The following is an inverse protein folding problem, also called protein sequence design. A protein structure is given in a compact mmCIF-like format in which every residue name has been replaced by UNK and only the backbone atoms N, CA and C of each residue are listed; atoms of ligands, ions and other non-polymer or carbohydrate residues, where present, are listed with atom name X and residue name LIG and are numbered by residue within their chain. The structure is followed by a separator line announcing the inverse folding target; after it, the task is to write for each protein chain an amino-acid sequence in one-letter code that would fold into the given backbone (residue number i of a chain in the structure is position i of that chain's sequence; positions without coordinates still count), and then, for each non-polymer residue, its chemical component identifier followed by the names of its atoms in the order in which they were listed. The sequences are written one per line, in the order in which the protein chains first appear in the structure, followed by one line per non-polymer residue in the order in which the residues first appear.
data_IF_970955123154
#
_entry.id   IF_970955123154
#
_cell.length_a   1.000
_cell.length_b   1.000
_cell.length_c   1.000
_cell.angle_alpha   90.00
_cell.angle_beta   90.00
_cell.angle_gamma   90.00
#
_symmetry.space_group_name_H-M   'P 1'
#
loop_
_entity.id
_entity.type
_entity.pdbx_description
1 polymer ?
#
# COMPACT_ATOMS: atom_id res chain seq x y z
N UNK A 1 20.47 -28.37 -33.65
CA UNK A 1 20.69 -28.50 -32.24
C UNK A 1 21.86 -27.63 -31.71
N UNK A 2 21.86 -26.49 -31.41
CA UNK A 2 22.99 -25.26 -31.16
C UNK A 2 22.62 -25.12 -30.12
N UNK A 3 23.27 -25.15 -28.77
CA UNK A 3 23.38 -24.77 -27.50
C UNK A 3 23.95 -23.72 -27.82
N UNK A 4 23.12 -22.48 -27.35
CA UNK A 4 24.12 -21.08 -27.25
C UNK A 4 24.21 -20.96 -25.53
N UNK A 5 25.26 -21.55 -24.98
CA UNK A 5 25.60 -20.84 -23.58
C UNK A 5 26.19 -19.26 -23.57
N UNK A 6 24.95 -19.17 -22.65
CA UNK A 6 25.25 -17.36 -22.35
C UNK A 6 26.04 -17.17 -21.35
N UNK A 7 27.42 -17.11 -21.45
CA UNK A 7 28.54 -16.21 -20.10
C UNK A 7 27.72 -15.60 -19.89
N UNK A 8 27.54 -15.66 -18.44
CA UNK A 8 27.21 -14.55 -17.46
C UNK A 8 28.73 -13.69 -17.04
N UNK A 9 29.64 -12.53 -17.80
CA UNK A 9 30.77 -12.25 -17.13
C UNK A 9 30.09 -11.38 -15.38
N UNK A 10 30.50 -12.07 -14.66
CA UNK A 10 30.54 -11.56 -12.92
C UNK A 10 31.57 -10.24 -13.35
N UNK A 11 31.56 -8.83 -13.11
CA UNK A 11 32.19 -7.89 -12.90
C UNK A 11 32.27 -7.85 -11.76
N UNK A 12 34.09 -8.02 -11.34
CA UNK A 12 34.19 -7.95 -10.25
C UNK A 12 34.17 -6.37 -9.80
N UNK A 13 33.80 -6.19 -8.35
CA UNK A 13 33.03 -5.37 -7.39
C UNK A 13 34.39 -4.73 -7.03
N UNK A 14 34.92 -3.51 -7.33
CA UNK A 14 35.70 -2.69 -7.02
C UNK A 14 35.45 -1.73 -5.61
N UNK A 15 35.92 -2.45 -4.37
CA UNK A 15 35.14 -1.01 -3.57
C UNK A 15 35.69 0.24 -3.38
N UNK A 16 34.94 1.37 -3.32
CA UNK A 16 35.19 2.48 -3.58
C UNK A 16 34.16 3.74 -4.09
N UNK A 17 32.91 3.62 -4.66
CA UNK A 17 31.64 4.26 -4.76
C UNK A 17 30.94 3.61 -4.04
N UNK A 18 30.30 4.40 -3.25
CA UNK A 18 28.39 3.97 -2.28
C UNK A 18 27.63 3.82 -3.73
N UNK A 19 27.86 2.77 -4.28
CA UNK A 19 26.44 2.40 -5.63
C UNK A 19 25.49 2.88 -5.07
N UNK A 20 24.87 3.81 -5.68
CA UNK A 20 23.29 4.74 -5.38
C UNK A 20 22.56 3.27 -5.85
N UNK A 21 21.12 3.48 -4.95
CA UNK A 21 20.28 2.74 -5.17
C UNK A 21 19.50 2.32 -6.02
N UNK A 22 19.99 1.89 -7.03
CA UNK A 22 18.96 1.49 -8.25
C UNK A 22 17.24 1.30 -8.45
N UNK A 23 16.34 2.32 -8.27
CA UNK A 23 15.65 2.74 -8.12
C UNK A 23 14.43 2.37 -9.35
N UNK A 24 13.16 2.07 -9.33
CA UNK A 24 12.38 2.15 -10.12
C UNK A 24 10.92 2.20 -9.72
N UNK A 25 10.51 3.62 -10.29
CA UNK A 25 9.18 3.81 -10.26
C UNK A 25 8.32 2.75 -10.87
N UNK A 26 7.01 2.17 -10.42
CA UNK A 26 6.01 1.40 -11.15
C UNK A 26 4.99 1.70 -11.13
N UNK A 27 4.38 2.17 -12.08
CA UNK A 27 2.79 2.31 -12.04
C UNK A 27 2.42 1.64 -12.67
N UNK A 28 1.04 0.85 -11.70
CA UNK A 28 -0.14 -0.46 -12.36
C UNK A 28 -0.80 0.36 -12.96
N UNK A 29 -1.30 0.19 -13.95
CA UNK A 29 -2.12 0.47 -14.99
C UNK A 29 -3.26 -0.36 -15.59
N UNK A 30 -4.33 -0.12 -14.89
CA UNK A 30 -5.83 -0.50 -15.67
C UNK A 30 -6.77 0.28 -16.37
N UNK A 31 -6.99 0.27 -17.46
CA UNK A 31 -7.92 0.75 -17.94
C UNK A 31 -7.86 2.70 -17.79
N UNK A 32 -6.64 2.95 -17.46
CA UNK A 32 -6.68 4.46 -16.54
C UNK A 32 -5.60 5.20 -17.85
N UNK A 33 -6.01 5.75 -18.80
CA UNK A 33 -5.35 6.33 -19.68
C UNK A 33 -5.75 8.11 -19.04
N UNK A 34 -7.27 8.50 -18.80
CA UNK A 34 -7.18 9.56 -18.38
C UNK A 34 -6.33 9.91 -17.15
N UNK A 35 -5.79 8.64 -16.38
CA UNK A 35 -5.10 9.11 -15.17
C UNK A 35 -3.29 9.24 -15.75
N UNK A 36 -3.46 8.69 -16.32
CA UNK A 36 -1.91 8.92 -17.54
C UNK A 36 -1.75 9.90 -17.69
N UNK A 37 -2.85 10.43 -18.76
CA UNK A 37 -2.55 11.95 -19.41
C UNK A 37 -2.59 12.77 -18.12
N UNK A 38 -3.41 12.64 -17.21
CA UNK A 38 -3.42 13.85 -16.27
C UNK A 38 -2.02 13.93 -15.36
N UNK A 39 -1.33 12.71 -14.67
CA UNK A 39 -0.38 12.59 -13.53
C UNK A 39 1.00 12.33 -14.25
N UNK A 40 1.09 11.57 -15.34
CA UNK A 40 2.23 11.21 -15.71
C UNK A 40 3.66 12.43 -15.91
N UNK A 41 2.70 13.02 -16.46
CA UNK A 41 3.34 14.61 -16.61
C UNK A 41 4.46 14.94 -15.54
N UNK A 42 3.80 15.12 -14.42
CA UNK A 42 4.49 15.46 -12.69
C UNK A 42 5.72 14.05 -12.98
N UNK A 43 5.49 13.10 -13.04
CA UNK A 43 6.23 11.98 -12.42
C UNK A 43 7.57 12.11 -13.38
N UNK A 44 7.50 11.84 -14.95
CA UNK A 44 8.33 12.13 -15.84
C UNK A 44 9.20 13.52 -15.35
N UNK A 45 8.54 14.61 -14.68
CA UNK A 45 9.23 16.01 -14.92
C UNK A 45 10.35 16.10 -13.47
N UNK A 46 9.31 15.31 -12.25
CA UNK A 46 10.30 15.61 -11.05
C UNK A 46 10.88 14.10 -10.90
N UNK A 47 11.21 13.07 -11.75
CA UNK A 47 11.97 11.78 -11.47
C UNK A 47 13.14 12.13 -12.52
N UNK A 48 14.11 12.25 -11.64
CA UNK A 48 15.65 12.26 -12.34
C UNK A 48 15.97 10.64 -12.62
N UNK A 49 16.78 10.92 -14.38
CA UNK A 49 17.77 9.78 -14.73
C UNK A 49 18.85 9.70 -13.32
N UNK A 50 19.33 8.36 -12.51
CA UNK A 50 18.88 6.65 -13.41
C UNK A 50 17.99 6.40 -13.08
N UNK A 51 17.07 6.74 -12.78
CA UNK A 51 15.62 6.38 -12.01
C UNK A 51 14.52 6.02 -12.83
N UNK A 52 14.30 4.58 -13.45
CA UNK A 52 13.44 4.02 -14.03
C UNK A 52 12.13 4.40 -13.99
N UNK A 53 11.50 4.89 -15.28
CA UNK A 53 9.85 4.67 -14.75
C UNK A 53 9.26 4.11 -16.10
N UNK A 54 8.48 2.81 -15.04
CA UNK A 54 7.82 1.56 -15.61
C UNK A 54 6.28 1.71 -15.82
N UNK A 55 5.46 1.46 -16.29
CA UNK A 55 4.26 1.55 -16.22
C UNK A 55 4.03 0.41 -16.87
N UNK A 56 3.28 -0.16 -15.74
CA UNK A 56 2.82 -1.91 -16.14
C UNK A 56 1.57 -1.94 -16.42
N UNK A 57 1.29 -2.70 -17.26
CA UNK A 57 -0.49 -2.49 -18.13
C UNK A 57 -0.40 -3.78 -16.95
N UNK A 58 -1.96 -4.03 -16.57
CA UNK A 58 -2.27 -5.10 -15.69
C UNK A 58 -3.44 -5.16 -17.07
N UNK A 59 -3.52 -5.46 -18.28
CA UNK A 59 -4.64 -6.15 -19.06
C UNK A 59 -5.52 -4.93 -19.48
N UNK A 60 -5.40 -3.88 -19.68
CA UNK A 60 -5.78 -2.95 -20.36
C UNK A 60 -6.60 -3.09 -21.53
N UNK A 61 -8.16 -2.40 -21.51
CA UNK A 61 -8.51 -2.63 -22.75
C UNK A 61 -8.62 -1.53 -23.70
N UNK A 62 -8.28 -0.39 -22.71
CA UNK A 62 -8.01 1.32 -23.33
C UNK A 62 -7.35 1.26 -24.02
N UNK A 63 -7.38 2.37 -24.78
CA UNK A 63 -5.88 3.01 -25.44
C UNK A 63 -4.68 3.58 -24.54
N UNK A 64 -4.47 2.98 -23.18
CA UNK A 64 -3.37 3.69 -22.81
C UNK A 64 -2.05 3.36 -22.98
N UNK A 65 -2.07 2.31 -23.80
CA UNK A 65 -0.69 1.88 -24.36
C UNK A 65 -0.43 2.62 -25.58
N UNK A 66 -1.40 2.66 -26.54
CA UNK A 66 -1.12 3.86 -27.68
C UNK A 66 -0.90 5.12 -27.08
N UNK A 67 -0.85 5.44 -26.10
CA UNK A 67 -0.88 6.86 -25.29
C UNK A 67 0.66 6.79 -25.25
N UNK A 68 0.50 6.14 -24.01
CA UNK A 68 1.89 5.85 -23.93
C UNK A 68 3.26 5.98 -25.25
N UNK A 69 3.32 5.28 -25.95
CA UNK A 69 3.96 5.25 -27.10
C UNK A 69 3.98 6.48 -27.56
N UNK A 70 2.80 6.95 -27.86
CA UNK A 70 3.13 8.52 -28.88
C UNK A 70 3.54 9.52 -27.82
N UNK A 71 3.10 9.92 -26.75
CA UNK A 71 3.34 10.49 -25.94
C UNK A 71 4.54 10.68 -24.76
N UNK A 72 4.87 9.42 -24.36
CA UNK A 72 6.01 9.22 -22.96
C UNK A 72 7.05 7.76 -23.82
N UNK A 73 7.56 8.04 -24.88
CA UNK A 73 8.32 7.23 -25.06
C UNK A 73 9.26 6.88 -24.64
N UNK A 74 10.12 7.72 -23.48
CA UNK A 74 11.23 7.52 -22.56
C UNK A 74 10.70 6.52 -21.57
N UNK A 75 9.27 6.36 -21.23
CA UNK A 75 8.78 5.55 -19.99
C UNK A 75 8.57 4.15 -20.31
N UNK A 76 9.21 3.26 -19.79
CA UNK A 76 9.08 1.85 -19.95
C UNK A 76 7.62 1.63 -19.80
N UNK A 77 7.36 0.27 -20.70
CA UNK A 77 5.98 -0.41 -20.94
C UNK A 77 6.06 -1.60 -20.20
N UNK A 78 5.59 -2.22 -19.80
CA UNK A 78 5.59 -4.03 -19.23
C UNK A 78 3.73 -3.94 -19.03
N UNK A 79 3.84 -5.48 -20.11
CA UNK A 79 2.32 -5.48 -20.53
C UNK A 79 2.19 -7.05 -19.86
N UNK A 80 0.71 -6.82 -18.75
CA UNK A 80 0.50 -8.46 -18.53
C UNK A 80 -0.94 -8.78 -19.50
N UNK A 81 -0.89 -9.93 -19.34
CA UNK A 81 -1.99 -10.79 -19.99
C UNK A 81 -3.42 -10.13 -19.60
N UNK A 82 -3.69 -9.80 -18.40
CA UNK A 82 -5.27 -9.75 -18.02
C UNK A 82 -4.98 -9.05 -16.69
N UNK A 83 -5.92 -8.55 -16.15
CA UNK A 83 -6.43 -7.79 -14.77
C UNK A 83 -6.10 -8.83 -13.88
N UNK A 84 -4.98 -9.02 -13.09
CA UNK A 84 -4.72 -9.56 -11.93
C UNK A 84 -4.69 -8.89 -10.64
N UNK A 85 -5.51 -7.73 -10.31
CA UNK A 85 -5.84 -6.84 -9.53
C UNK A 85 -4.64 -6.13 -9.26
N UNK A 86 -4.56 -5.13 -7.95
CA UNK A 86 -3.72 -4.54 -7.71
C UNK A 86 -2.35 -5.33 -7.10
N UNK A 87 -2.63 -6.31 -5.77
CA UNK A 87 -1.66 -7.21 -5.11
C UNK A 87 -1.13 -8.10 -6.21
N UNK A 88 -1.75 -8.71 -7.18
CA UNK A 88 -1.51 -9.84 -8.35
C UNK A 88 -0.81 -9.32 -9.57
N UNK A 89 -0.84 -7.80 -9.82
CA UNK A 89 -1.10 -7.03 -11.16
C UNK A 89 0.87 -6.57 -10.19
N UNK A 90 0.90 -6.17 -9.50
CA UNK A 90 2.41 -5.48 -8.69
C UNK A 90 2.79 -7.01 -8.76
N UNK A 91 2.80 -8.04 -8.06
CA UNK A 91 3.83 -8.97 -7.92
C UNK A 91 4.22 -9.70 -8.96
N UNK A 92 3.59 -9.67 -10.12
CA UNK A 92 3.90 -10.01 -11.28
C UNK A 92 5.23 -8.89 -12.33
N UNK A 93 4.67 -7.48 -12.21
CA UNK A 93 5.38 -7.00 -12.85
C UNK A 93 6.64 -6.69 -12.13
N UNK A 94 7.00 -6.88 -10.48
CA UNK A 94 7.84 -6.64 -10.05
C UNK A 94 9.30 -7.94 -10.22
N UNK A 95 8.15 -9.24 -10.53
CA UNK A 95 9.64 -9.71 -11.01
C UNK A 95 10.02 -10.02 -12.07
N UNK A 96 9.83 -9.01 -13.10
CA UNK A 96 10.39 -9.00 -14.31
C UNK A 96 11.27 -7.37 -14.41
N UNK A 97 11.44 -6.98 -13.01
CA UNK A 97 11.96 -5.43 -12.82
C UNK A 97 13.07 -5.74 -12.05
N UNK A 98 14.28 -5.62 -12.97
CA UNK A 98 15.53 -5.92 -11.77
C UNK A 98 16.05 -4.23 -11.26
N UNK A 99 15.90 -3.95 -9.71
CA UNK A 99 15.84 -3.10 -9.02
C UNK A 99 16.57 -3.68 -7.38
N UNK A 100 16.73 -2.11 -6.86
CA UNK A 100 17.79 -2.37 -5.63
C UNK A 100 15.95 -1.54 -4.39
N UNK A 101 15.66 -0.98 -4.93
CA UNK A 101 14.48 -0.04 -4.55
C UNK A 101 13.01 0.09 -5.52
N UNK A 102 12.03 0.00 -5.05
CA UNK A 102 10.75 -0.48 -5.81
C UNK A 102 9.74 1.09 -5.40
N UNK A 103 9.41 1.93 -6.20
CA UNK A 103 8.40 2.80 -5.63
C UNK A 103 7.16 2.82 -6.38
N UNK A 104 6.03 1.96 -5.90
CA UNK A 104 5.10 1.80 -6.22
C UNK A 104 4.10 3.04 -6.00
N UNK A 105 3.36 3.42 -7.22
CA UNK A 105 2.99 4.72 -7.33
C UNK A 105 1.64 4.61 -8.18
N UNK A 106 0.28 5.15 -7.55
CA UNK A 106 -0.82 4.79 -8.05
C UNK A 106 -0.61 5.84 -9.44
N UNK A 107 -1.54 5.34 -10.66
CA UNK A 107 -1.69 6.22 -11.65
C UNK A 107 -2.54 7.72 -11.60
N UNK A 108 -3.01 7.82 -10.26
CA UNK A 108 -3.78 9.12 -10.16
C UNK A 108 -3.26 9.81 -8.80
N UNK A 109 -2.25 9.77 -9.08
CA UNK A 109 -0.64 10.50 -8.09
C UNK A 109 0.21 11.83 -8.77
N UNK A 110 -0.31 13.19 -8.41
CA UNK A 110 1.00 14.18 -8.64
C UNK A 110 1.84 14.11 -7.74
N UNK A 111 3.12 13.90 -8.46
CA UNK A 111 4.45 14.07 -7.46
C UNK A 111 5.04 15.52 -7.85
N UNK A 112 5.69 15.98 -6.60
CA UNK A 112 6.08 17.50 -6.68
C UNK A 112 7.86 17.42 -6.89
N UNK A 113 8.35 18.32 -6.83
CA UNK A 113 9.68 18.59 -7.26
C UNK A 113 10.61 17.79 -6.14
N UNK A 114 11.48 17.28 -5.91
CA UNK A 114 12.33 16.63 -5.38
C UNK A 114 11.87 15.22 -4.35
N UNK A 115 10.41 14.86 -4.59
CA UNK A 115 9.57 13.72 -4.04
C UNK A 115 10.63 12.77 -3.32
N UNK A 116 11.28 12.24 -4.24
CA UNK A 116 11.65 10.49 -4.57
C UNK A 116 13.07 10.67 -3.70
N UNK A 117 14.04 11.48 -3.54
CA UNK A 117 15.16 11.57 -2.81
C UNK A 117 15.27 11.29 -1.36
N UNK A 118 13.84 12.10 -0.78
CA UNK A 118 14.13 11.94 0.76
C UNK A 118 13.57 10.37 0.87
N UNK A 119 12.77 9.40 -0.02
CA UNK A 119 12.26 8.37 0.46
C UNK A 119 13.49 7.25 -0.09
N UNK A 120 14.59 7.21 -0.71
CA UNK A 120 15.87 6.76 -1.14
C UNK A 120 16.58 6.79 -0.31
N UNK A 121 16.93 7.99 -0.46
CA UNK A 121 17.90 8.61 1.34
C UNK A 121 17.52 7.62 2.66
N UNK A 122 16.06 7.92 2.94
CA UNK A 122 16.05 6.97 4.02
C UNK A 122 16.35 5.76 3.92
N UNK A 123 15.98 4.88 2.52
CA UNK A 123 16.14 3.33 2.84
C UNK A 123 18.05 3.35 2.94
N UNK A 124 18.76 4.09 1.96
CA UNK A 124 19.96 3.45 2.23
C UNK A 124 20.71 4.25 3.24
N UNK A 125 20.35 5.07 4.50
CA UNK A 125 20.21 5.20 5.65
C UNK A 125 20.29 4.46 6.85
N UNK A 126 19.25 3.80 6.49
CA UNK A 126 18.82 2.73 7.12
C UNK A 126 18.19 1.46 6.56
N UNK A 127 19.35 0.70 6.90
CA UNK A 127 19.53 -0.93 6.30
C UNK A 127 18.11 -1.55 6.88
N UNK A 128 17.50 -1.43 8.26
CA UNK A 128 16.45 -1.99 9.23
C UNK A 128 14.78 -1.03 8.64
N UNK A 129 15.06 -0.09 7.75
CA UNK A 129 13.81 0.36 7.43
C UNK A 129 13.61 -0.65 6.03
N UNK A 130 12.42 -1.61 5.71
CA UNK A 130 12.10 -1.88 4.47
C UNK A 130 11.33 -1.36 3.87
N UNK A 131 10.48 0.16 4.39
CA UNK A 131 9.60 0.48 3.64
C UNK A 131 9.46 1.79 3.92
N UNK A 132 8.64 2.74 3.03
CA UNK A 132 8.93 4.47 3.33
C UNK A 132 7.80 5.21 2.67
N UNK A 133 6.71 5.80 3.05
CA UNK A 133 5.78 6.78 2.82
C UNK A 133 5.84 8.00 2.71
N UNK A 134 5.40 8.59 1.23
CA UNK A 134 5.49 10.13 1.45
C UNK A 134 4.75 10.75 2.24
N UNK A 135 4.94 12.12 2.53
CA UNK A 135 3.04 12.61 2.92
C UNK A 135 2.44 12.69 1.88
N UNK A 136 0.90 12.50 2.10
CA UNK A 136 0.24 12.60 1.07
C UNK A 136 -0.92 13.21 1.37
N UNK A 137 -1.28 14.44 0.20
CA UNK A 137 -1.99 15.42 0.68
C UNK A 137 -2.96 14.98 -0.51
N UNK A 138 -4.40 15.76 -0.30
CA UNK A 138 -5.20 15.55 -1.21
C UNK A 138 -5.07 16.64 -2.14
N UNK A 139 -5.15 16.07 -3.63
CA UNK A 139 -5.46 16.52 -4.76
C UNK A 139 -6.70 17.41 -5.15
N UNK A 140 -7.25 17.29 -4.30
CA UNK A 140 -8.47 17.76 -4.79
C UNK A 140 -8.62 19.29 -3.88
N UNK A 141 -7.95 19.12 -2.56
CA UNK A 141 -7.48 19.71 -1.18
C UNK A 141 -6.29 20.17 -0.76
N UNK A 142 -5.75 20.82 -1.69
CA UNK A 142 -4.21 20.64 -1.54
C UNK A 142 -3.79 20.89 -0.13
N UNK A 143 -4.69 21.27 0.68
CA UNK A 143 -4.48 21.79 1.93
C UNK A 143 -4.93 20.83 3.06
N UNK A 144 -5.60 19.57 2.86
CA UNK A 144 -5.95 18.74 3.56
C UNK A 144 -4.81 17.35 3.54
N UNK A 145 -5.08 16.59 4.90
CA UNK A 145 -4.58 15.38 4.13
C UNK A 145 -5.47 14.59 2.99
N UNK A 146 -4.53 13.46 2.38
CA UNK A 146 -5.23 12.39 1.85
C UNK A 146 -6.22 11.10 2.60
N UNK A 147 -7.34 11.02 2.54
CA UNK A 147 -7.71 9.55 3.39
C UNK A 147 -6.88 8.38 3.54
N UNK A 148 -6.46 8.00 2.69
CA UNK A 148 -5.72 6.40 2.20
C UNK A 148 -4.45 6.74 2.90
N UNK A 149 -3.75 7.50 3.90
CA UNK A 149 -2.16 7.39 4.04
C UNK A 149 -1.79 8.40 4.30
N UNK A 150 -2.05 9.28 4.30
CA UNK A 150 -2.07 10.90 5.10
C UNK A 150 -0.57 11.08 5.53
N UNK A 151 -0.28 11.25 6.38
CA UNK A 151 0.94 11.02 6.91
C UNK A 151 1.99 9.85 7.50
N UNK A 152 1.52 8.60 7.46
CA UNK A 152 1.56 7.62 7.88
C UNK A 152 0.51 6.91 8.15
N UNK A 153 0.51 5.97 8.24
CA UNK A 153 -0.66 4.82 8.69
C UNK A 153 -0.63 3.94 9.81
N UNK A 154 -1.42 3.32 10.92
CA UNK A 154 -1.38 2.91 12.11
C UNK A 154 -2.33 2.08 12.24
N UNK A 155 -2.95 0.46 12.83
CA UNK A 155 -3.97 0.18 13.09
C UNK A 155 -4.07 -0.07 14.70
N UNK A 156 -5.77 -0.01 15.05
CA UNK A 156 -5.82 -0.04 16.53
C UNK A 156 -6.08 -1.82 16.82
N UNK A 157 -6.14 -2.06 17.88
CA UNK A 157 -6.39 -3.63 18.23
C UNK A 157 -7.07 -4.40 18.02
N UNK A 158 -7.98 -3.80 17.09
CA UNK A 158 -9.27 -4.31 16.45
C UNK A 158 -8.68 -4.54 14.98
N UNK A 159 -7.65 -3.92 14.63
CA UNK A 159 -7.49 -4.13 13.02
C UNK A 159 -7.68 -2.91 12.16
N UNK A 160 -8.41 -1.97 12.75
CA UNK A 160 -9.03 -0.71 12.35
C UNK A 160 -8.06 0.10 11.78
N UNK A 161 -7.52 0.48 10.31
CA UNK A 161 -6.86 1.49 9.78
C UNK A 161 -7.07 2.77 10.26
N UNK A 162 -6.45 3.61 10.38
CA UNK A 162 -6.41 5.02 10.65
C UNK A 162 -4.97 5.66 10.23
N UNK A 163 -4.57 7.22 10.27
CA UNK A 163 -4.00 8.06 9.90
C UNK A 163 -3.43 8.90 10.73
N UNK A 164 -1.91 9.07 10.74
CA UNK A 164 -1.64 10.28 11.10
C UNK A 164 -2.10 11.57 10.16
N UNK A 165 -3.61 12.41 10.80
CA UNK A 165 -4.31 13.24 9.98
C UNK A 165 -4.85 12.93 9.32
N UNK A 166 -5.75 11.64 9.80
CA UNK A 166 -7.30 10.91 9.35
C UNK A 166 -7.77 9.86 10.49
N UNK A 167 -8.78 10.53 10.98
CA UNK A 167 -9.29 9.25 12.19
C UNK A 167 -10.45 9.03 11.96
N UNK A 168 -11.08 8.02 10.76
CA UNK A 168 -12.02 7.65 10.17
C UNK A 168 -12.48 8.48 9.39
N UNK A 169 -13.57 9.27 9.04
CA UNK A 169 -13.99 10.16 8.37
C UNK A 169 -13.47 11.47 8.28
N UNK A 170 -12.85 11.67 9.40
CA UNK A 170 -12.07 13.27 10.19
C UNK A 170 -11.19 13.12 9.38
N UNK A 171 -10.91 13.86 8.09
CA UNK A 171 -9.68 14.72 7.54
C UNK A 171 -8.77 15.74 8.23
N UNK A 172 -7.68 16.17 8.71
CA UNK A 172 -7.39 16.82 9.19
C UNK A 172 -6.72 17.76 7.73
N UNK A 173 -6.09 19.28 8.45
CA UNK A 173 -5.55 19.88 7.27
C UNK A 173 -4.36 19.98 7.76
N UNK A 174 -3.34 19.85 6.82
CA UNK A 174 -1.92 20.37 7.06
C UNK A 174 -1.21 21.65 7.32
N UNK A 175 -1.46 21.50 8.68
CA UNK A 175 -0.90 22.84 8.97
C UNK A 175 1.14 22.69 9.58
N UNK A 176 1.45 21.86 8.83
CA UNK A 176 3.15 21.09 9.20
C UNK A 176 3.11 20.33 10.48
N UNK A 177 2.24 19.93 11.36
CA UNK A 177 2.07 18.91 12.67
C UNK A 177 2.53 17.97 12.44
N UNK A 178 2.79 17.22 10.90
CA UNK A 178 3.44 16.04 10.84
C UNK A 178 4.77 16.06 9.78
N UNK A 179 5.11 17.25 9.71
CA UNK A 179 5.94 17.44 9.19
C UNK A 179 8.08 16.86 10.04
N UNK A 180 7.66 15.70 10.71
CA UNK A 180 8.80 14.92 11.26
C UNK A 180 9.05 13.61 10.80
N UNK A 181 9.69 12.90 10.25
CA UNK A 181 9.99 11.27 10.06
C UNK A 181 9.39 10.37 11.41
N UNK A 182 8.48 10.12 10.88
CA UNK A 182 8.07 8.58 11.93
C UNK A 182 8.05 7.06 11.29
N UNK A 183 8.51 6.46 12.57
CA UNK A 183 7.86 5.16 11.96
C UNK A 183 6.35 4.81 12.88
N UNK A 184 5.66 4.04 11.62
CA UNK A 184 4.31 4.03 11.29
C UNK A 184 4.26 2.22 11.34
N UNK A 185 3.07 2.28 11.52
CA UNK A 185 2.68 0.82 11.36
C UNK A 185 2.14 -0.15 9.73
N UNK A 186 2.18 1.52 9.15
CA UNK A 186 1.83 0.87 7.37
C UNK A 186 2.30 2.20 6.31
N UNK A 187 2.49 1.99 5.46
CA UNK A 187 3.14 2.71 4.14
C UNK A 187 1.47 2.80 3.32
N UNK A 188 1.25 3.10 2.83
CA UNK A 188 0.36 4.28 1.56
C UNK A 188 0.46 3.28 0.47
N UNK A 189 -0.30 2.60 -0.31
CA UNK A 189 0.03 1.79 -1.18
C UNK A 189 -0.13 2.98 -2.56
N UNK A 190 -1.06 4.09 -2.34
CA UNK A 190 -0.57 5.27 -3.33
C UNK A 190 0.46 5.63 -3.80
N UNK A 191 1.40 5.54 -2.97
CA UNK A 191 2.89 5.73 -3.18
C UNK A 191 3.69 4.99 -2.02
N UNK A 192 3.98 4.05 -2.71
CA UNK A 192 5.05 3.10 -1.39
C UNK A 192 6.05 2.60 -1.78
N UNK A 193 7.29 2.88 -1.02
CA UNK A 193 8.72 3.11 -1.58
C UNK A 193 9.39 1.95 -0.83
N UNK A 194 9.69 0.63 -1.46
CA UNK A 194 10.34 -0.07 -0.78
C UNK A 194 11.55 -0.98 -0.95
N UNK A 195 12.49 -2.40 -0.32
CA UNK A 195 13.61 -2.30 -0.78
C UNK A 195 13.00 -3.81 -1.38
N UNK A 196 13.19 -4.01 -2.58
CA UNK A 196 13.08 -5.16 -3.42
C UNK A 196 13.52 -6.76 -3.20
N UNK A 197 14.46 -6.11 -2.36
CA UNK A 197 15.02 -7.89 -1.27
C UNK A 197 13.87 -8.13 -0.66
N UNK A 198 13.64 -7.08 0.21
CA UNK A 198 12.54 -7.63 1.69
C UNK A 198 10.99 -7.99 0.98
N UNK A 199 10.93 -6.83 -0.05
CA UNK A 199 9.33 -7.07 -0.69
C UNK A 199 9.43 -8.70 -1.40
N UNK A 200 10.10 -9.27 -2.13
CA UNK A 200 10.29 -10.59 -2.62
C UNK A 200 10.74 -11.76 -1.55
N UNK A 201 11.40 -11.30 -0.76
CA UNK A 201 12.23 -12.27 0.56
C UNK A 201 10.58 -12.63 1.34
N UNK A 202 9.50 -11.18 1.50
CA UNK A 202 8.24 -11.63 2.13
C UNK A 202 7.33 -12.52 1.51
N UNK A 203 7.61 -12.50 -0.06
CA UNK A 203 6.42 -13.18 -0.85
C UNK A 203 5.94 -11.74 -1.99
N UNK A 204 6.11 -11.08 -1.55
CA UNK A 204 4.99 -9.93 -2.18
C UNK A 204 4.07 -9.23 -1.30
N UNK A 205 2.56 -8.66 -2.52
CA UNK A 205 1.49 -8.89 -1.61
C UNK A 205 0.99 -10.13 -1.22
N UNK A 206 -0.20 -10.41 -1.05
CA UNK A 206 -0.90 -11.76 -0.74
C UNK A 206 -1.94 -11.49 -2.01
N UNK A 207 -1.55 -12.47 -2.69
CA UNK A 207 -2.14 -12.26 -4.11
C UNK A 207 -4.11 -12.56 -4.01
N UNK A 208 -4.40 -13.29 -2.71
CA UNK A 208 -5.47 -13.86 -2.77
C UNK A 208 -6.03 -12.30 -2.16
N UNK A 209 -5.76 -10.88 -2.00
CA UNK A 209 -6.68 -9.59 -1.67
C UNK A 209 -6.72 -9.49 -2.68
N UNK A 210 -6.26 -9.00 -4.09
CA UNK A 210 -6.83 -8.72 -5.14
C UNK A 210 -6.24 -7.06 -4.88
N UNK A 211 -7.47 -6.25 -4.35
CA UNK A 211 -7.34 -4.78 -3.81
C UNK A 211 -7.28 -5.05 -2.21
N UNK A 212 -6.98 -3.38 -1.77
CA UNK A 212 -7.41 -3.34 -0.41
C UNK A 212 -6.68 -3.83 0.79
N UNK A 213 -5.83 -3.61 1.64
CA UNK A 213 -5.26 -3.66 2.77
C UNK A 213 -3.83 -5.00 2.60
N UNK A 214 -3.54 -4.75 1.55
CA UNK A 214 -2.40 -6.08 0.97
C UNK A 214 -1.17 -5.09 1.44
N UNK A 215 -1.12 -3.81 1.26
CA UNK A 215 0.21 -2.80 1.69
C UNK A 215 0.30 -3.08 3.08
N UNK A 216 -0.41 -2.78 4.09
CA UNK A 216 -0.95 -3.13 4.92
C UNK A 216 -0.64 -4.43 5.70
N UNK A 217 -1.06 -5.15 5.24
CA UNK A 217 -0.45 -6.77 5.60
C UNK A 217 0.59 -6.94 5.58
N UNK A 218 1.88 -6.59 3.78
CA UNK A 218 2.75 -6.67 3.45
C UNK A 218 3.70 -5.83 4.67
N UNK A 219 3.23 -4.38 5.12
CA UNK A 219 4.00 -3.83 6.41
C UNK A 219 4.20 -4.36 7.44
N UNK A 220 2.62 -5.31 7.80
CA UNK A 220 2.62 -6.13 9.23
C UNK A 220 4.04 -7.09 8.88
N UNK A 221 4.10 -7.81 7.81
CA UNK A 221 5.27 -9.09 7.21
C UNK A 221 6.54 -8.12 8.03
N UNK A 222 6.56 -6.96 6.91
CA UNK A 222 7.59 -6.77 7.23
C UNK A 222 8.41 -6.20 9.09
N UNK A 223 7.17 -5.91 9.49
CA UNK A 223 7.42 -6.01 10.98
C UNK A 223 7.93 -6.71 11.26
N UNK A 224 7.30 -7.90 11.50
CA UNK A 224 7.16 -9.37 11.86
C UNK A 224 8.31 -10.12 11.31
N UNK A 225 9.02 -9.22 10.66
CA UNK A 225 10.40 -9.74 10.49
C UNK A 225 12.02 -8.84 10.79
N UNK A 226 11.38 -8.21 11.60
CA UNK A 226 12.18 -7.09 12.29
C UNK A 226 12.42 -5.98 11.85
N UNK A 227 11.56 -5.57 10.25
CA UNK A 227 11.73 -4.33 9.82
C UNK A 227 10.94 -2.97 10.08
N UNK A 228 11.83 -1.93 10.15
CA UNK A 228 10.56 -1.12 10.06
C UNK A 228 10.08 -0.24 8.97
N UNK A 229 8.76 0.44 9.34
CA UNK A 229 8.09 1.00 7.87
C UNK A 229 8.04 2.71 8.35
N UNK A 230 8.29 3.36 7.42
CA UNK A 230 8.75 4.98 8.42
C UNK A 230 7.88 5.47 7.41
N UNK A 231 7.04 7.08 7.99
CA UNK A 231 6.52 8.09 7.20
C UNK A 231 8.30 9.10 6.93
N UNK A 232 8.01 9.60 5.64
CA UNK A 232 9.39 10.99 5.45
C UNK A 232 8.28 11.66 4.72
N UNK A 233 8.02 12.91 5.56
CA UNK A 233 7.25 14.31 5.07
C UNK A 233 7.66 15.14 4.36
N UNK A 234 9.02 15.10 4.06
CA UNK A 234 10.17 15.71 3.28
C UNK A 234 9.82 15.77 1.65
N UNK A 235 9.07 14.38 1.39
CA UNK A 235 8.65 13.94 0.50
C UNK A 235 7.30 14.20 0.25
N UNK A 236 6.81 14.98 -0.46
CA UNK A 236 5.29 14.89 -0.81
C UNK A 236 4.67 14.57 -2.13
N UNK A 237 3.52 13.91 -1.78
CA UNK A 237 2.72 14.03 -3.44
C UNK A 237 0.97 14.02 -3.23
N UNK A 238 0.41 14.41 -4.07
CA UNK A 238 -0.97 14.46 -3.68
C UNK A 238 -1.69 13.51 -4.51
N UNK A 239 -2.75 13.05 -4.10
CA UNK A 239 -3.89 11.54 -4.33
C UNK A 239 -5.26 12.58 -4.85
N UNK A 240 -5.55 11.81 -6.19
CA UNK A 240 -6.60 11.79 -6.15
C UNK A 240 -7.60 11.31 -5.54
N UNK A 241 -7.40 9.99 -5.41
CA UNK A 241 -8.42 9.00 -4.68
C UNK A 241 -9.51 8.51 -5.07
N UNK A 242 -10.47 7.27 -5.02
CA UNK A 242 -11.11 7.15 -5.61
C UNK A 242 -11.17 6.62 -6.89
N UNK A 243 -10.03 7.07 -7.48
CA UNK A 243 -10.36 6.92 -9.22
C UNK A 243 -10.55 5.69 -9.91
N UNK A 244 -9.99 4.40 -8.82
CA UNK A 244 -10.39 3.08 -9.76
C UNK A 244 -11.54 2.46 -8.71
N UNK A 245 -11.90 2.68 -7.83
CA UNK A 245 -13.58 2.36 -7.12
C UNK A 245 -13.41 2.98 -6.06
N UNK A 246 -14.96 3.78 -6.47
CA UNK A 246 -15.30 4.56 -4.99
C UNK A 246 -15.73 4.36 -4.29
N UNK A 247 -15.38 5.35 -3.26
CA UNK A 247 -15.41 5.50 -1.94
C UNK A 247 -16.59 4.81 -0.97
N UNK A 248 -17.43 4.39 -1.71
CA UNK A 248 -18.61 3.62 -1.13
C UNK A 248 -19.37 2.78 -1.80
N UNK A 249 -18.66 2.35 -2.56
CA UNK A 249 -18.93 0.77 -3.72
C UNK A 249 -18.86 -0.18 -2.58
N UNK A 250 -20.05 -1.14 -2.81
CA UNK A 250 -20.24 -2.38 -2.02
C UNK A 250 -19.20 -3.50 -1.93
N UNK A 251 -18.50 -3.51 -3.28
CA UNK A 251 -16.97 -4.45 -3.40
C UNK A 251 -15.64 -3.64 -2.90
N UNK A 252 -15.85 -2.69 -2.75
CA UNK A 252 -14.83 -1.83 -2.36
C UNK A 252 -14.87 -2.23 -0.71
N UNK A 253 -15.71 -2.37 0.21
CA UNK A 253 -16.34 -1.97 1.58
C UNK A 253 -16.04 -3.73 1.58
N UNK A 254 -16.67 -4.86 0.87
CA UNK A 254 -16.75 -6.32 0.83
C UNK A 254 -14.76 -6.46 1.09
N UNK A 255 -13.91 -5.65 0.18
CA UNK A 255 -12.68 -6.03 -0.16
C UNK A 255 -12.07 -5.91 1.19
N UNK A 256 -12.53 -5.02 1.56
CA UNK A 256 -11.55 -4.13 3.21
C UNK A 256 -12.19 -4.83 4.24
N UNK A 257 -13.27 -5.38 4.84
CA UNK A 257 -13.67 -6.49 5.12
C UNK A 257 -13.11 -7.53 5.58
N UNK A 258 -13.03 -8.59 4.12
CA UNK A 258 -12.31 -9.65 4.06
C UNK A 258 -10.84 -9.93 4.48
N UNK A 259 -9.98 -8.71 3.49
CA UNK A 259 -8.99 -8.71 3.55
C UNK A 259 -8.76 -7.98 4.96
N UNK A 260 -8.70 -7.39 5.59
CA UNK A 260 -8.80 -7.23 7.12
C UNK A 260 -8.54 -8.17 8.15
N UNK A 261 -9.76 -8.97 8.04
CA UNK A 261 -10.22 -9.62 8.52
C UNK A 261 -9.26 -11.33 8.39
N UNK A 262 -8.90 -10.95 7.33
CA UNK A 262 -7.74 -11.94 7.15
C UNK A 262 -6.00 -11.99 7.27
N UNK A 263 -5.88 -10.82 7.42
CA UNK A 263 -4.69 -9.81 7.79
C UNK A 263 -4.63 -10.13 9.11
N UNK A 264 -6.36 -9.61 9.91
CA UNK A 264 -5.48 -10.04 11.53
C UNK A 264 -5.48 -11.23 11.86
N UNK A 265 -6.35 -12.62 11.20
CA UNK A 265 -5.88 -13.72 11.26
C UNK A 265 -4.83 -14.48 11.18
N UNK A 266 -3.89 -13.93 10.36
CA UNK A 266 -2.48 -14.22 10.00
C UNK A 266 -1.00 -13.88 10.40
N UNK A 267 -1.33 -12.46 11.17
CA UNK A 267 -0.35 -11.63 11.15
C UNK A 267 -1.00 -11.29 12.83
N UNK A 268 -1.64 -11.31 13.30
CA UNK A 268 -2.54 -11.13 14.93
C UNK A 268 -1.20 -11.52 15.91
N UNK A 269 -0.87 -11.57 17.11
CA UNK A 269 -0.83 -12.54 18.03
C UNK A 269 -2.02 -12.92 18.72
N UNK A 270 -1.90 -13.63 19.60
CA UNK A 270 -2.95 -14.84 19.46
C UNK A 270 -3.97 -14.22 20.41
N UNK A 271 -4.13 -13.15 21.40
CA UNK A 271 -4.18 -12.74 22.22
C UNK A 271 -5.42 -11.36 21.46
N UNK A 272 -4.57 -10.68 20.65
CA UNK A 272 -5.20 -10.07 19.49
C UNK A 272 -6.54 -10.32 18.62
N UNK A 273 -5.78 -11.35 18.34
CA UNK A 273 -6.72 -12.23 17.59
C UNK A 273 -8.12 -12.58 17.70
N UNK A 274 -7.82 -13.14 19.23
CA UNK A 274 -9.24 -14.26 19.77
C UNK A 274 -9.95 -12.58 20.09
N UNK A 275 -9.55 -12.22 20.85
CA UNK A 275 -10.46 -10.43 21.15
C UNK A 275 -10.89 -9.76 19.67
N UNK A 276 -10.40 -9.83 18.43
CA UNK A 276 -10.98 -9.17 17.20
C UNK A 276 -11.88 -10.69 16.53
N UNK A 277 -12.00 -11.71 16.89
CA UNK A 277 -12.86 -12.92 16.46
C UNK A 277 -14.08 -12.67 17.13
N UNK A 278 -13.96 -12.08 18.63
CA UNK A 278 -15.31 -12.20 19.61
C UNK A 278 -15.49 -10.55 19.28
N UNK A 279 -15.37 -9.24 19.04
CA UNK A 279 -15.55 -7.87 18.59
C UNK A 279 -16.10 -7.42 17.43
N UNK A 280 -15.22 -7.89 16.28
CA UNK A 280 -15.43 -7.27 15.24
C UNK A 280 -16.49 -7.96 14.51
N UNK A 281 -16.93 -9.32 14.59
CA UNK A 281 -18.21 -9.75 14.44
C UNK A 281 -19.34 -8.87 14.88
N UNK A 282 -19.50 -8.20 16.12
CA UNK A 282 -20.32 -7.68 16.74
C UNK A 282 -20.33 -6.18 15.89
N UNK A 283 -19.34 -5.65 15.70
CA UNK A 283 -19.45 -3.92 15.49
C UNK A 283 -19.43 -4.25 13.70
N UNK A 284 -19.04 -5.46 13.01
CA UNK A 284 -19.78 -5.41 12.26
C UNK A 284 -20.48 -5.78 11.27
N UNK A 285 -21.70 -6.12 11.93
CA UNK A 285 -22.57 -6.79 12.14
C UNK A 285 -23.51 -5.51 12.43
N UNK A 286 -23.50 -4.49 13.71
CA UNK A 286 -24.00 -3.59 14.01
C UNK A 286 -23.91 -1.86 12.44
N UNK A 287 -22.37 -2.63 12.02
CA UNK A 287 -22.27 -1.55 10.61
C UNK A 287 -23.50 -1.78 9.71
N UNK A 288 -23.61 -2.85 9.19
CA UNK A 288 -24.18 -3.67 8.40
C UNK A 288 -26.02 -3.80 8.71
N UNK A 289 -26.33 -3.47 9.72
CA UNK A 289 -27.83 -2.95 10.52
C UNK A 289 -28.23 -1.74 9.94
N UNK A 290 -26.91 -0.61 10.36
CA UNK A 290 -26.76 0.56 10.06
C UNK A 290 -27.62 1.02 8.37
N UNK A 291 -26.96 -0.47 7.72
CA UNK A 291 -26.76 0.17 6.27
C UNK A 291 -28.37 -0.10 5.91
N UNK A 292 -28.49 -1.68 6.23
CA UNK A 292 -30.24 -1.76 6.34
C UNK A 292 -31.35 -1.05 6.56
N UNK A 293 -30.84 -0.02 8.31
CA UNK A 293 -31.97 0.85 8.47
C UNK A 293 -31.67 1.87 7.41
N UNK A 294 -30.66 2.72 6.74
CA UNK A 294 -30.60 3.55 6.02
C UNK A 294 -30.96 3.13 4.18
N UNK A 295 -31.27 1.40 4.11
CA UNK A 295 -32.30 1.30 2.82
C UNK A 295 -30.76 0.88 1.90
N UNK A 296 -29.55 0.68 2.81
CA UNK A 296 -28.14 0.38 1.99
C UNK A 296 -28.33 -1.18 1.89
N UNK A 297 -29.00 -1.81 1.15
CA UNK A 297 -28.91 -3.26 1.02
C UNK A 297 -27.60 -4.29 0.55
N UNK A 298 -27.17 -3.27 -0.16
CA UNK A 298 -25.87 -3.83 -0.95
C UNK A 298 -24.67 -3.78 -0.17
N UNK A 299 -24.71 -2.67 0.25
CA UNK A 299 -23.55 -2.41 1.76
C UNK A 299 -23.68 -3.56 2.80
N UNK A 300 -24.78 -4.02 3.01
CA UNK A 300 -25.00 -4.67 3.74
C UNK A 300 -25.05 -6.16 3.71
N UNK A 301 -25.37 -6.67 2.42
CA UNK A 301 -24.77 -7.92 1.71
C UNK A 301 -23.03 -8.03 1.15
N UNK A 302 -22.63 -7.23 1.36
CA UNK A 302 -20.91 -6.74 1.04
C UNK A 302 -20.48 -7.28 2.61
N UNK A 303 -20.82 -7.02 3.38
CA UNK A 303 -19.83 -7.26 4.83
C UNK A 303 -20.83 -8.70 4.93
N UNK A 304 -21.77 -9.42 4.80
CA UNK A 304 -22.09 -10.40 5.33
C UNK A 304 -21.48 -11.31 3.92
N UNK A 305 -21.18 -11.39 2.70
CA UNK A 305 -20.04 -11.79 1.78
C UNK A 305 -19.01 -11.66 2.37
N UNK A 306 -18.08 -10.71 2.56
CA UNK A 306 -16.81 -10.41 3.30
C UNK A 306 -16.37 -11.70 4.30
N UNK A 307 -17.43 -12.29 5.59
CA UNK A 307 -17.48 -12.48 6.22
C UNK A 307 -17.82 -14.17 5.83
N UNK A 308 -18.37 -14.50 4.95
CA UNK A 308 -18.71 -16.06 4.42
C UNK A 308 -17.35 -16.45 3.84
N UNK A 309 -16.83 -15.37 3.04
CA UNK A 309 -15.55 -15.95 2.40
C UNK A 309 -14.26 -15.63 3.16
N UNK A 310 -14.07 -14.98 3.96
CA UNK A 310 -13.43 -15.09 5.32
C UNK A 310 -13.54 -16.54 5.86
N UNK A 311 -14.62 -17.03 6.23
CA UNK A 311 -14.60 -18.17 6.91
C UNK A 311 -13.77 -19.73 5.91
N UNK A 312 -14.42 -19.24 5.07
CA UNK A 312 -13.95 -20.31 3.38
C UNK A 312 -12.74 -20.31 3.47
N UNK A 313 -11.82 -19.22 3.47
CA UNK A 313 -10.44 -19.37 2.95
C UNK A 313 -10.06 -19.76 4.77
N UNK A 314 -10.54 -20.42 6.07
CA UNK A 314 -9.61 -20.68 7.30
C UNK A 314 -8.56 -21.22 6.68
N UNK A 315 -8.46 -22.40 5.90
CA UNK A 315 -7.59 -23.81 5.88
C UNK A 315 -6.21 -22.93 4.80
N UNK A 316 -6.85 -22.60 4.06
CA UNK A 316 -5.42 -20.97 3.57
C UNK A 316 -5.14 -20.01 4.71
N UNK A 317 -5.45 -19.28 5.15
CA UNK A 317 -5.24 -18.65 6.31
C UNK A 317 -4.44 -19.39 7.52
N UNK A 318 -4.77 -20.10 8.44
CA UNK A 318 -4.15 -20.88 8.94
C UNK A 318 -2.93 -21.61 8.49
N UNK A 319 -2.90 -21.64 7.00
CA UNK A 319 -1.14 -22.53 6.48
C UNK A 319 -0.43 -20.85 6.30
N UNK A 320 -0.65 -19.92 5.84
CA UNK A 320 -0.37 -18.99 5.34
C UNK A 320 0.24 -18.08 7.12
N UNK A 321 -0.33 -18.65 8.19
CA UNK A 321 -0.09 -17.96 9.58
C UNK A 321 0.45 -19.10 10.00
N UNK A 322 0.80 -20.28 9.83
CA UNK A 322 1.62 -20.96 10.27
C UNK A 322 3.44 -20.68 9.52
N UNK A 323 3.40 -20.13 8.36
CA UNK A 323 4.44 -19.53 7.72
C UNK A 323 5.29 -18.38 8.41
N UNK A 324 4.01 -17.69 8.30
CA UNK A 324 4.33 -16.24 8.59
C UNK A 324 4.79 -16.51 10.24
N UNK A 325 4.43 -17.18 11.13
CA UNK A 325 4.87 -17.33 12.71
C UNK A 325 6.22 -18.08 12.64
N UNK A 326 6.23 -19.25 11.60
CA UNK A 326 7.57 -19.39 11.86
C UNK A 326 9.11 -19.04 10.96
N UNK A 327 8.22 -17.77 10.19
CA UNK A 327 9.55 -16.89 10.09
C UNK A 327 9.62 -15.67 10.63
N UNK A 328 8.71 -15.70 11.81
CA UNK A 328 8.71 -14.49 12.43
C UNK A 328 9.66 -14.06 13.66
N UNK A 329 10.71 -12.95 13.55
CA UNK A 329 11.65 -12.39 14.34
C UNK A 329 11.55 -11.35 15.35
N UNK A 330 10.38 -10.49 14.70
CA UNK A 330 9.99 -9.67 15.75
C UNK A 330 8.74 -10.01 16.02
N UNK A 331 8.09 -8.68 17.01
CA UNK A 331 6.57 -8.32 17.18
C UNK A 331 6.67 -6.53 16.77
N UNK A 332 5.22 -6.70 16.28
CA UNK A 332 4.71 -4.85 15.72
C UNK A 332 4.82 -4.04 17.01
N UNK A 333 5.53 -3.18 16.66
CA UNK A 333 5.47 -2.29 18.03
C UNK A 333 4.18 -0.79 17.86
N UNK A 334 4.24 -0.82 16.58
CA UNK A 334 3.44 0.12 16.06
C UNK A 334 1.09 -0.08 16.08
N UNK A 335 0.72 -1.06 17.02
CA UNK A 335 -0.44 -0.96 16.94
C UNK A 335 -0.78 -0.16 18.30
N UNK A 336 -2.18 0.59 18.25
CA UNK A 336 -2.54 1.45 18.69
C UNK A 336 -3.61 0.30 19.84
N UNK A 337 -3.38 0.87 21.18
CA UNK A 337 -3.75 -0.55 21.78
C UNK A 337 -5.55 0.21 22.15
N UNK A 338 -5.51 0.91 22.28
CA UNK A 338 -7.33 1.37 22.03
C UNK A 338 -7.97 0.72 20.53
N UNK A 339 -9.23 1.01 21.12
CA UNK A 339 -10.10 1.29 19.86
C UNK A 339 -10.70 2.35 19.22
N UNK A 340 -10.10 2.43 18.14
CA UNK A 340 -10.10 3.89 17.07
C UNK A 340 -11.41 4.13 17.01
N UNK A 341 -12.89 3.83 17.21
CA UNK A 341 -14.18 3.96 16.86
C UNK A 341 -14.27 4.26 18.03
N UNK A 342 -14.02 3.76 19.32
CA UNK A 342 -14.39 4.23 20.71
C UNK A 342 -13.79 5.86 20.71
N UNK A 343 -12.89 5.80 20.28
CA UNK A 343 -12.27 7.56 20.65
C UNK A 343 -13.12 8.54 19.82
N UNK A 344 -13.15 7.98 18.51
CA UNK A 344 -13.53 8.86 16.77
C UNK A 344 -15.09 9.00 18.20
N UNK A 345 -16.29 8.30 18.21
CA UNK A 345 -17.61 8.30 19.27
C UNK A 345 -17.38 9.05 20.69
N UNK A 346 -16.60 9.17 21.26
CA UNK A 346 -16.11 10.12 22.66
C UNK A 346 -15.36 11.45 21.85
N UNK A 347 -15.75 11.66 20.70
CA UNK A 347 -15.17 13.13 20.15
C UNK A 347 -13.92 13.60 20.04
N UNK A 348 -13.20 12.49 20.15
CA UNK A 348 -11.59 12.52 19.79
C UNK A 348 -11.36 12.28 18.02
N UNK A 349 -11.36 13.16 17.38
CA UNK A 349 -11.19 13.04 15.88
C UNK A 349 -9.78 13.38 15.13
N UNK A 350 -9.12 14.11 16.32
CA UNK A 350 -7.50 13.44 15.60
C UNK A 350 -6.61 13.50 16.02
N UNK A 351 -5.48 13.16 15.46
CA UNK A 351 -4.25 11.78 15.63
C UNK A 351 -3.60 12.42 17.16
N UNK A 352 -3.21 13.80 17.64
CA UNK A 352 -3.30 14.39 18.18
C UNK A 352 -3.87 13.72 19.56
N UNK A 353 -5.05 14.12 19.13
CA UNK A 353 -5.82 13.62 20.55
C UNK A 353 -6.11 12.14 21.03
N UNK A 354 -5.36 10.95 20.22
CA UNK A 354 -5.78 9.84 20.12
C UNK A 354 -4.37 9.20 20.48
N UNK A 355 -3.46 9.85 19.92
CA UNK A 355 -1.67 8.84 20.55
C UNK A 355 -0.91 10.20 21.06
#
# INVERSE_FOLDING_TARGET
MVSQKVEIHTAGRTAGTKDMMRTAVVILNWNGRSHLERFLGSVTAHTAAPTRIIVADNGSTDSSMEFLAECYPQVERLQLDRNYGYAGGYNRALKLIDADCYVLLNSDVEVTEGWLTPLVDMLERHPDVAAVAPKILSYNTRETFEYAGAAGGFIDFLGYPFCRGRILSHVERDGGQYDTPREVFWASGAAFCCRAETFHRLGGFDDDFFAHMEEIDLCWRMQLDGCRVMVEPRSRVYHLGGGTMPNESPNKLYLNYRNNLAMIFKCAPSAQRFTAAVIRPLTDMLSAMIYILKGDLNLAGATMRAYRDFLAWHHALARKRREIRSARRAESKQIYRGSIVLRYMAGRHTFGNIM
#
